data_IF_637616291279
#
_entry.id   IF_637616291279
#
_cell.length_a   1.000
_cell.length_b   1.000
_cell.length_c   1.000
_cell.angle_alpha   90.00
_cell.angle_beta   90.00
_cell.angle_gamma   90.00
#
_symmetry.space_group_name_H-M   'P 1'
#
loop_
_entity.id
_entity.type
_entity.pdbx_description
1 polymer ?
#
# COMPACT_ATOMS: atom_id res chain seq x y z
N UNK A 1 -12.07 -24.61 24.25
CA UNK A 1 -11.65 -23.60 23.35
C UNK A 1 -12.97 -23.07 22.08
N UNK A 2 -13.27 -22.33 22.30
CA UNK A 2 -14.14 -21.76 21.43
C UNK A 2 -13.93 -22.00 19.54
N UNK A 3 -15.41 -21.73 19.37
CA UNK A 3 -15.45 -22.34 17.92
C UNK A 3 -15.20 -21.26 17.10
N UNK A 4 -14.83 -20.29 17.59
CA UNK A 4 -14.13 -18.70 17.41
C UNK A 4 -12.50 -19.12 17.09
N UNK A 5 -12.21 -19.84 17.94
CA UNK A 5 -10.82 -20.01 18.02
C UNK A 5 -10.17 -21.15 16.99
N UNK A 6 -11.44 -21.78 16.38
CA UNK A 6 -11.39 -22.84 15.38
C UNK A 6 -11.79 -21.98 13.72
N UNK A 7 -12.43 -21.03 13.54
CA UNK A 7 -12.65 -20.32 12.61
C UNK A 7 -11.40 -19.43 12.54
N UNK A 8 -11.02 -18.86 13.57
CA UNK A 8 -9.10 -17.99 13.41
C UNK A 8 -8.33 -19.25 12.50
N UNK A 9 -8.34 -20.56 13.36
CA UNK A 9 -7.59 -21.01 12.61
C UNK A 9 -7.81 -21.69 11.51
N UNK A 10 -8.85 -21.73 11.19
CA UNK A 10 -9.45 -22.29 9.34
C UNK A 10 -9.01 -21.17 8.92
N UNK A 11 -8.91 -19.51 9.10
CA UNK A 11 -8.81 -18.77 8.14
C UNK A 11 -6.84 -18.53 8.01
N UNK A 12 -6.40 -19.31 8.92
CA UNK A 12 -4.65 -18.93 9.21
C UNK A 12 -3.92 -20.16 9.02
N UNK A 13 -4.57 -21.48 9.56
CA UNK A 13 -3.84 -22.45 9.11
C UNK A 13 -4.60 -23.46 8.62
N UNK A 14 -5.58 -23.44 7.13
CA UNK A 14 -5.67 -24.29 6.08
C UNK A 14 -4.41 -25.15 5.39
N UNK A 15 -3.65 -26.50 6.05
CA UNK A 15 -2.84 -27.29 5.43
C UNK A 15 -1.47 -27.53 4.70
N UNK A 16 -0.73 -26.41 4.24
CA UNK A 16 0.14 -26.37 3.27
C UNK A 16 0.87 -25.04 3.26
N UNK A 17 0.78 -23.76 4.04
CA UNK A 17 0.83 -22.31 4.00
C UNK A 17 2.42 -22.09 4.92
N UNK A 18 3.28 -22.69 4.83
CA UNK A 18 4.61 -22.73 5.34
C UNK A 18 5.10 -20.78 5.86
N UNK A 19 4.95 -20.19 6.49
CA UNK A 19 4.98 -18.95 6.46
C UNK A 19 6.55 -18.86 5.93
N UNK A 20 6.74 -18.54 4.08
CA UNK A 20 7.75 -19.06 3.47
C UNK A 20 9.11 -18.49 4.48
N UNK A 21 10.36 -19.12 5.21
CA UNK A 21 11.41 -19.32 5.42
C UNK A 21 11.93 -17.94 4.84
N UNK A 22 11.89 -16.47 5.67
CA UNK A 22 12.26 -15.39 5.22
C UNK A 22 13.47 -15.72 3.88
N UNK A 23 12.98 -15.50 2.49
CA UNK A 23 13.56 -15.79 1.26
C UNK A 23 13.94 -14.26 0.85
N UNK A 24 14.93 -13.91 -0.09
CA UNK A 24 15.34 -12.59 -0.03
C UNK A 24 14.29 -11.58 -1.10
N UNK A 25 13.12 -11.79 -0.73
CA UNK A 25 11.71 -11.23 -1.06
C UNK A 25 10.87 -10.46 -0.19
N UNK A 26 11.28 -10.09 1.00
CA UNK A 26 10.44 -10.17 2.22
C UNK A 26 9.30 -9.19 1.62
N UNK A 27 9.41 -8.22 0.94
CA UNK A 27 8.20 -7.26 0.16
C UNK A 27 6.82 -8.24 -1.07
N UNK A 28 7.19 -9.35 -0.90
CA UNK A 28 6.61 -10.22 -1.83
C UNK A 28 5.54 -10.99 -0.35
N UNK A 29 6.22 -11.79 0.27
CA UNK A 29 5.54 -12.38 1.51
C UNK A 29 4.85 -10.94 2.24
N UNK A 30 5.10 -10.15 2.35
CA UNK A 30 4.41 -8.80 2.85
C UNK A 30 3.39 -8.49 2.24
N UNK A 31 3.07 -8.35 1.25
CA UNK A 31 1.94 -8.43 0.01
C UNK A 31 0.77 -9.76 0.72
N UNK A 32 0.91 -10.54 0.28
CA UNK A 32 0.28 -11.61 0.47
C UNK A 32 -0.18 -12.20 2.26
N UNK A 33 0.80 -11.50 2.89
CA UNK A 33 0.18 -11.44 4.42
C UNK A 33 -1.01 -10.36 4.69
N UNK A 34 -0.78 -9.34 4.09
CA UNK A 34 -1.42 -8.04 4.26
C UNK A 34 -3.06 -8.34 3.63
N UNK A 35 -2.83 -9.01 1.99
CA UNK A 35 -4.17 -9.50 1.82
C UNK A 35 -5.21 -10.63 2.63
N UNK A 36 -4.06 -11.46 3.42
CA UNK A 36 -5.04 -12.44 4.38
C UNK A 36 -5.47 -11.79 5.58
N UNK A 37 -4.48 -10.67 5.92
CA UNK A 37 -4.76 -10.15 7.02
C UNK A 37 -6.46 -9.22 6.66
N UNK A 38 -6.43 -8.32 5.85
CA UNK A 38 -7.94 -7.62 5.57
C UNK A 38 -8.81 -8.82 5.43
N UNK A 39 -9.04 -9.99 4.29
CA UNK A 39 -9.41 -10.96 4.39
C UNK A 39 -10.03 -11.06 5.28
N UNK A 40 -9.51 -11.24 6.46
CA UNK A 40 -9.41 -12.05 8.07
C UNK A 40 -10.35 -10.43 9.02
N UNK A 41 -10.32 -9.32 8.39
CA UNK A 41 -9.98 -8.10 9.14
C UNK A 41 -11.17 -8.44 10.54
N UNK A 42 -12.61 -8.31 10.09
CA UNK A 42 -13.68 -8.09 11.06
C UNK A 42 -13.52 -10.05 11.71
N UNK A 43 -13.17 -11.06 11.44
CA UNK A 43 -12.94 -11.93 12.39
C UNK A 43 -11.83 -11.77 13.66
N UNK A 44 -11.16 -11.10 13.20
CA UNK A 44 -10.13 -10.66 13.69
C UNK A 44 -10.11 -9.69 15.03
N UNK A 45 -10.95 -8.92 14.89
CA UNK A 45 -11.43 -7.99 15.62
C UNK A 45 -12.51 -8.62 16.79
N UNK A 46 -13.39 -9.50 16.00
CA UNK A 46 -13.95 -10.48 17.16
C UNK A 46 -13.51 -11.04 17.87
N UNK A 47 -12.50 -11.91 17.27
CA UNK A 47 -11.86 -12.81 18.02
C UNK A 47 -11.02 -11.72 19.47
N UNK A 48 -10.44 -10.98 19.12
CA UNK A 48 -9.77 -10.08 19.75
C UNK A 48 -11.02 -9.31 21.00
N UNK A 49 -12.27 -8.98 20.74
CA UNK A 49 -13.24 -8.09 21.13
C UNK A 49 -13.82 -9.69 22.48
N UNK A 50 -13.82 -10.63 22.27
CA UNK A 50 -14.07 -11.30 22.86
C UNK A 50 -12.96 -11.59 24.04
N UNK A 51 -11.46 -11.97 23.55
CA UNK A 51 -10.21 -12.44 24.39
C UNK A 51 -10.26 -11.13 25.41
N UNK A 52 -10.39 -9.94 25.12
CA UNK A 52 -10.34 -8.44 25.98
C UNK A 52 -11.53 -8.91 26.98
N UNK A 53 -12.44 -9.37 26.68
CA UNK A 53 -14.13 -9.41 27.66
C UNK A 53 -13.66 -10.49 28.80
N UNK A 54 -13.13 -11.57 28.13
CA UNK A 54 -12.85 -12.82 29.15
C UNK A 54 -11.73 -12.42 29.89
N UNK A 55 -10.46 -12.39 28.95
CA UNK A 55 -9.24 -12.09 29.74
C UNK A 55 -8.20 -10.98 30.47
N UNK A 56 -8.93 -9.91 29.84
CA UNK A 56 -9.00 -8.21 30.49
C UNK A 56 -7.54 -8.18 30.33
N UNK A 57 -7.10 -8.64 29.06
CA UNK A 57 -5.52 -8.23 28.18
C UNK A 57 -5.24 -7.15 28.05
N UNK A 58 -4.06 -6.22 28.20
CA UNK A 58 -4.48 -5.15 27.88
C UNK A 58 -3.23 -5.10 26.81
N UNK A 59 -2.87 -6.10 26.50
CA UNK A 59 -2.23 -6.22 24.64
C UNK A 59 -3.60 -6.52 24.16
N UNK A 60 -4.23 -7.18 24.61
CA UNK A 60 -5.57 -7.21 24.07
C UNK A 60 -6.45 -6.07 23.14
N UNK A 61 -6.78 -5.29 24.58
CA UNK A 61 -7.17 -4.07 24.32
C UNK A 61 -6.32 -3.05 23.31
N UNK A 62 -5.00 -2.27 23.22
CA UNK A 62 -4.03 -2.22 22.67
C UNK A 62 -4.40 -2.69 20.69
N UNK A 63 -4.21 -4.17 20.82
CA UNK A 63 -4.35 -4.28 19.43
C UNK A 63 -6.05 -3.97 18.76
N UNK A 64 -6.64 -4.25 19.78
CA UNK A 64 -7.76 -4.25 19.31
C UNK A 64 -8.40 -2.55 19.30
N UNK A 65 -7.96 -1.77 20.01
CA UNK A 65 -7.91 0.07 19.39
C UNK A 65 -7.34 0.04 18.23
N UNK A 66 -6.07 -0.85 17.85
CA UNK A 66 -5.32 -0.17 17.05
C UNK A 66 -6.29 -0.62 15.76
N UNK A 67 -7.02 -1.99 15.50
CA UNK A 67 -7.74 -2.87 14.67
C UNK A 67 -8.98 -2.02 14.40
N UNK A 68 -9.71 -1.20 15.93
CA UNK A 68 -10.57 -0.43 15.42
C UNK A 68 -10.40 0.76 14.64
N UNK A 69 -9.51 1.56 14.46
CA UNK A 69 -9.04 2.42 14.22
C UNK A 69 -8.88 3.04 12.44
N UNK A 70 -9.83 3.81 11.76
CA UNK A 70 -10.62 3.74 10.45
C UNK A 70 -9.60 3.42 9.34
N UNK A 71 -8.47 4.68 9.98
CA UNK A 71 -7.73 5.36 9.26
C UNK A 71 -6.44 3.68 9.17
N UNK A 72 -6.46 3.26 10.15
CA UNK A 72 -5.51 1.86 10.32
C UNK A 72 -5.54 0.81 8.99
N UNK A 73 -6.71 0.99 8.86
CA UNK A 73 -7.33 -0.30 8.17
C UNK A 73 -7.26 0.43 6.38
N UNK A 74 -7.74 1.71 6.33
CA UNK A 74 -7.66 2.32 5.10
C UNK A 74 -6.02 2.22 4.46
N UNK A 75 -4.84 2.49 5.40
CA UNK A 75 -3.18 2.34 5.33
C UNK A 75 -3.19 0.57 4.90
N UNK A 76 -4.00 -0.06 5.40
CA UNK A 76 -3.65 -1.39 5.23
C UNK A 76 -4.54 -1.69 3.81
N UNK A 77 -5.34 -0.72 3.01
CA UNK A 77 -5.62 -0.63 1.62
C UNK A 77 -4.52 -0.33 0.77
N UNK A 78 -3.73 0.80 1.13
CA UNK A 78 -3.25 1.33 0.07
C UNK A 78 -1.91 1.23 0.26
N UNK A 79 -1.56 0.15 1.09
CA UNK A 79 -0.22 -0.93 0.82
C UNK A 79 -0.50 -1.58 -0.18
N UNK A 80 -1.74 -1.76 -0.95
CA UNK A 80 -1.94 -2.51 -2.29
C UNK A 80 -1.00 -2.05 -3.53
N UNK A 81 -0.35 -0.43 -3.14
CA UNK A 81 1.06 0.25 -4.45
C UNK A 81 2.19 -0.54 -4.35
N UNK A 82 2.37 -1.14 -2.92
CA UNK A 82 3.40 -1.88 -2.52
C UNK A 82 3.50 -2.91 -4.09
N UNK A 83 2.57 -3.35 -4.71
CA UNK A 83 2.58 -3.73 -5.57
C UNK A 83 3.22 -3.57 -6.81
N UNK A 84 3.35 -2.53 -7.25
CA UNK A 84 3.93 -1.34 -7.86
C UNK A 84 5.42 -1.53 -7.83
N UNK A 85 5.91 -1.07 -6.35
CA UNK A 85 7.00 -1.02 -6.44
C UNK A 85 7.81 -3.01 -6.19
N UNK A 86 6.93 -4.22 -5.96
CA UNK A 86 7.28 -5.44 -5.79
C UNK A 86 7.78 -5.57 -6.96
N UNK A 87 6.64 -5.39 -8.13
CA UNK A 87 6.58 -5.49 -9.63
C UNK A 87 8.17 -5.18 -10.36
N UNK A 88 8.87 -4.27 -10.29
CA UNK A 88 9.37 -3.30 -10.78
C UNK A 88 11.02 -4.06 -9.78
N UNK A 89 11.08 -4.49 -8.52
CA UNK A 89 11.80 -4.94 -8.06
C UNK A 89 12.14 -6.63 -8.50
N UNK A 90 10.61 -7.41 -8.28
CA UNK A 90 11.47 -8.73 -9.70
C UNK A 90 11.54 -8.62 -10.82
N UNK A 91 11.65 -7.43 -11.06
CA UNK A 91 12.15 -7.69 -12.80
C UNK A 91 13.58 -7.39 -12.99
N UNK A 92 14.31 -6.30 -11.95
CA UNK A 92 15.47 -6.05 -11.93
C UNK A 92 16.04 -7.54 -10.80
N UNK A 93 15.46 -8.42 -9.98
CA UNK A 93 16.14 -9.41 -9.47
C UNK A 93 16.25 -10.61 -10.28
N UNK A 94 15.63 -10.65 -11.21
CA UNK A 94 15.88 -11.67 -12.38
C UNK A 94 17.22 -12.07 -12.62
N UNK A 95 17.78 -13.15 -12.85
CA UNK A 95 18.91 -13.77 -13.03
C UNK A 95 19.46 -12.99 -14.35
N UNK A 96 19.17 -12.86 -15.21
CA UNK A 96 19.49 -11.77 -16.46
C UNK A 96 19.65 -11.06 -15.89
N UNK A 97 21.02 -9.87 -16.67
CA UNK A 97 21.47 -9.08 -16.35
C UNK A 97 20.78 -8.11 -17.72
N UNK A 98 19.79 -7.60 -16.34
CA UNK A 98 19.05 -6.28 -17.20
C UNK A 98 19.42 -4.86 -17.12
N UNK A 99 20.38 -4.61 -16.39
CA UNK A 99 21.21 -2.99 -16.53
C UNK A 99 20.59 -2.35 -17.57
N UNK A 100 21.03 -2.50 -19.02
CA UNK A 100 20.74 -1.76 -20.20
C UNK A 100 19.11 -1.31 -20.14
N UNK A 101 17.87 -2.36 -19.61
CA UNK A 101 16.95 -1.48 -19.34
C UNK A 101 16.44 -0.80 -17.96
N UNK A 102 17.31 -0.46 -17.07
CA UNK A 102 17.47 0.23 -15.78
C UNK A 102 16.64 1.63 -15.86
N UNK A 103 16.93 2.60 -17.41
CA UNK A 103 16.37 4.03 -16.91
C UNK A 103 15.52 3.54 -17.81
N UNK A 104 15.05 2.72 -18.85
CA UNK A 104 14.00 2.75 -19.31
C UNK A 104 12.44 2.32 -18.80
N UNK A 105 12.61 1.64 -18.03
CA UNK A 105 11.74 0.62 -17.09
C UNK A 105 11.80 2.05 -15.64
N UNK A 106 12.52 2.54 -15.07
CA UNK A 106 12.85 3.27 -14.24
C UNK A 106 11.89 4.74 -14.93
N UNK A 107 12.10 5.09 -15.68
CA UNK A 107 10.79 5.87 -16.03
C UNK A 107 9.33 5.67 -16.49
N UNK A 108 9.18 4.28 -17.06
CA UNK A 108 8.07 3.68 -16.72
C UNK A 108 7.46 3.54 -15.90
N UNK A 109 8.22 2.83 -14.60
CA UNK A 109 8.17 3.10 -13.32
C UNK A 109 7.57 4.56 -12.34
N UNK A 110 8.18 5.61 -12.57
CA UNK A 110 7.98 6.99 -12.61
C UNK A 110 6.27 6.98 -13.21
N UNK A 111 6.07 7.07 -14.81
CA UNK A 111 5.16 7.27 -15.30
C UNK A 111 3.60 6.45 -14.25
N UNK A 112 3.93 5.12 -14.22
CA UNK A 112 3.14 4.54 -13.39
C UNK A 112 2.44 5.29 -12.22
N UNK A 113 3.57 5.83 -11.18
CA UNK A 113 3.16 6.18 -9.88
C UNK A 113 3.17 7.51 -10.44
N UNK A 114 3.04 7.96 -10.96
CA UNK A 114 2.41 9.78 -11.49
C UNK A 114 1.25 9.29 -11.93
N UNK A 115 0.49 8.22 -12.60
CA UNK A 115 -0.72 8.19 -13.19
C UNK A 115 -1.95 8.18 -11.47
N UNK A 116 -1.50 7.82 -10.24
CA UNK A 116 -2.01 8.06 -9.29
C UNK A 116 -2.41 9.37 -9.04
N UNK A 117 -2.01 10.28 -9.18
CA UNK A 117 -1.89 11.50 -8.37
C UNK A 117 -1.49 12.82 -9.45
N UNK A 118 -0.98 12.93 -10.35
CA UNK A 118 -1.51 13.90 -11.54
C UNK A 118 -2.50 13.61 -12.89
N UNK A 119 -2.75 14.77 -12.95
CA UNK A 119 -3.27 15.30 -13.93
C UNK A 119 -2.97 14.68 -15.61
N UNK A 120 -3.92 14.18 -16.42
CA UNK A 120 -3.28 13.88 -17.43
C UNK A 120 -2.55 14.69 -18.53
N UNK A 121 -2.49 16.05 -18.22
CA UNK A 121 -2.30 16.82 -19.25
C UNK A 121 -0.64 17.13 -18.88
N UNK A 122 -0.08 16.83 -17.80
CA UNK A 122 1.10 17.04 -17.54
C UNK A 122 2.03 15.46 -17.56
N UNK A 123 1.49 14.28 -17.83
CA UNK A 123 2.24 13.00 -18.21
C UNK A 123 2.52 12.97 -19.47
N UNK A 124 1.97 13.90 -20.26
CA UNK A 124 2.54 14.16 -21.71
C UNK A 124 4.03 14.88 -21.98
N UNK A 125 4.18 15.49 -20.65
CA UNK A 125 5.59 16.14 -21.01
C UNK A 125 6.67 15.16 -20.51
N UNK A 126 7.70 15.75 -20.61
CA UNK A 126 9.22 14.66 -20.19
C UNK A 126 9.36 15.16 -19.05
N UNK A 127 8.81 14.43 -18.13
CA UNK A 127 8.19 14.17 -16.38
C UNK A 127 9.87 14.47 -15.81
N UNK A 128 11.39 14.67 -16.41
CA UNK A 128 12.35 15.20 -15.61
C UNK A 128 12.01 16.39 -15.51
N UNK A 129 11.01 17.17 -16.21
CA UNK A 129 10.87 18.57 -15.50
C UNK A 129 9.86 18.97 -14.61
N UNK A 130 8.91 17.69 -14.20
CA UNK A 130 7.40 18.16 -13.60
C UNK A 130 8.38 18.70 -12.30
N UNK A 131 7.68 19.71 -11.40
CA UNK A 131 7.70 19.84 -9.95
C UNK A 131 6.69 19.07 -9.71
N UNK A 132 6.94 17.93 -8.80
CA UNK A 132 5.88 16.72 -8.27
C UNK A 132 4.91 17.41 -7.24
N UNK A 133 5.69 18.49 -6.10
CA UNK A 133 4.95 19.27 -5.25
C UNK A 133 3.97 20.55 -5.63
N UNK A 134 4.13 20.73 -6.86
CA UNK A 134 3.14 22.26 -7.04
C UNK A 134 1.23 21.66 -7.56
N UNK A 135 0.71 22.07 -6.24
CA UNK A 135 -0.62 22.04 -6.59
C UNK A 135 -1.54 21.83 -8.07
N UNK A 136 -1.03 22.53 -9.06
CA UNK A 136 -2.17 22.88 -10.37
C UNK A 136 -1.26 22.02 -11.07
N UNK A 137 -0.39 20.50 -10.58
CA UNK A 137 0.06 19.36 -11.52
C UNK A 137 -0.37 18.37 -10.46
N UNK A 138 -1.55 18.23 -9.82
CA UNK A 138 -1.72 17.11 -8.70
C UNK A 138 -3.32 17.08 -9.63
N UNK A 139 -3.71 16.04 -8.75
CA UNK A 139 -5.48 15.93 -9.62
C UNK A 139 -5.87 16.78 -7.97
N UNK A 140 -6.87 16.40 -7.80
CA UNK A 140 -7.76 16.95 -6.82
C UNK A 140 -7.76 15.83 -5.78
N UNK A 141 -7.97 16.23 -4.33
CA UNK A 141 -8.01 15.09 -3.12
C UNK A 141 -8.30 13.57 -3.41
N UNK A 142 -9.82 13.92 -4.23
CA UNK A 142 -11.00 13.22 -4.45
C UNK A 142 -10.59 12.39 -5.81
N UNK A 143 -9.98 12.67 -6.49
CA UNK A 143 -9.52 11.99 -7.71
C UNK A 143 -8.06 11.50 -7.61
N UNK A 144 -7.63 11.40 -7.01
CA UNK A 144 -6.52 10.48 -6.18
C UNK A 144 -6.89 9.05 -6.17
N UNK A 145 -6.08 8.27 -6.93
CA UNK A 145 -6.61 6.85 -7.09
C UNK A 145 -5.82 6.09 -6.37
N UNK A 146 -6.23 5.56 -5.27
CA UNK A 146 -5.65 4.54 -3.87
C UNK A 146 -5.72 3.27 -3.94
N UNK A 147 -6.40 2.88 -5.00
CA UNK A 147 -6.68 1.50 -5.58
C UNK A 147 -8.15 1.04 -4.85
N UNK A 148 -8.61 0.07 -5.74
CA UNK A 148 -10.71 0.00 -5.95
C UNK A 148 -10.92 -0.24 -4.64
N UNK A 149 -9.90 -1.02 -3.84
CA UNK A 149 -10.64 -1.52 -2.54
C UNK A 149 -10.59 -0.57 -1.43
N UNK A 150 -9.46 0.70 -1.56
CA UNK A 150 -9.10 1.62 -0.77
C UNK A 150 -10.14 2.76 -0.79
N UNK A 151 -10.52 2.89 -2.47
CA UNK A 151 -11.71 3.57 -2.78
C UNK A 151 -12.63 3.81 -2.06
N UNK A 152 -13.02 2.56 -2.66
CA UNK A 152 -14.42 1.67 -1.93
C UNK A 152 -14.81 1.88 -0.13
N UNK A 153 -13.31 1.73 0.77
CA UNK A 153 -13.46 2.22 1.97
C UNK A 153 -13.63 3.15 2.25
N UNK A 154 -13.06 4.47 1.38
CA UNK A 154 -13.09 5.62 1.93
C UNK A 154 -14.52 6.16 1.50
N UNK A 155 -14.83 5.61 0.51
CA UNK A 155 -15.89 6.39 0.23
C UNK A 155 -17.39 5.57 1.22
N UNK A 156 -17.15 4.51 2.09
CA UNK A 156 -18.39 3.90 3.01
C UNK A 156 -17.88 4.75 4.35
N UNK A 157 -16.45 5.18 4.20
CA UNK A 157 -16.01 6.08 5.91
C UNK A 157 -17.01 7.41 5.76
N UNK A 158 -16.93 8.42 4.29
CA UNK A 158 -17.52 9.48 4.07
C UNK A 158 -19.21 9.23 4.10
N UNK A 159 -19.68 8.48 3.99
CA UNK A 159 -21.02 8.05 4.04
C UNK A 159 -21.14 7.71 5.38
N UNK A 160 -20.36 7.30 6.27
CA UNK A 160 -20.46 7.12 7.73
C UNK A 160 -20.28 8.53 8.51
N UNK A 161 -19.78 9.92 7.78
CA UNK A 161 -19.51 11.05 8.24
C UNK A 161 -17.82 11.25 9.21
N UNK A 162 -17.28 10.37 8.35
CA UNK A 162 -15.54 10.35 8.94
C UNK A 162 -15.09 11.35 7.69
N UNK A 163 -15.60 12.33 7.30
CA UNK A 163 -14.94 12.89 6.65
C UNK A 163 -13.49 13.62 6.63
N UNK A 164 -13.42 13.85 7.94
CA UNK A 164 -12.17 14.47 8.44
C UNK A 164 -11.45 13.46 8.40
N UNK A 165 -11.20 12.23 8.06
CA UNK A 165 -10.63 10.69 8.46
C UNK A 165 -10.22 10.62 6.85
N UNK A 166 -11.12 10.80 6.09
CA UNK A 166 -10.88 10.14 4.52
C UNK A 166 -10.19 11.60 4.23
N UNK A 167 -9.85 12.78 4.51
CA UNK A 167 -9.27 14.45 3.96
C UNK A 167 -7.96 13.74 4.86
N UNK A 168 -7.95 13.36 5.67
CA UNK A 168 -5.95 12.99 6.27
C UNK A 168 -5.33 11.92 5.42
N UNK A 169 -6.03 10.64 5.19
CA UNK A 169 -5.52 9.64 4.82
C UNK A 169 -5.45 9.87 2.94
N UNK A 170 -6.46 10.85 2.72
CA UNK A 170 -5.74 11.30 0.99
C UNK A 170 -4.78 11.89 0.89
N UNK A 171 -4.38 13.03 1.90
CA UNK A 171 -3.13 13.81 2.08
C UNK A 171 -2.10 13.16 2.50
N UNK A 172 -2.45 12.24 3.36
CA UNK A 172 -0.63 11.38 3.39
C UNK A 172 -0.70 10.69 2.03
N UNK A 173 -1.39 9.55 1.46
CA UNK A 173 -1.50 8.86 0.72
C UNK A 173 -1.00 9.87 -0.79
N UNK A 174 -1.31 11.03 -0.86
CA UNK A 174 -0.85 12.26 -1.47
C UNK A 174 0.83 12.83 -1.20
N UNK A 175 0.76 12.91 -0.26
CA UNK A 175 2.56 13.11 0.42
C UNK A 175 2.74 11.67 0.03
N UNK A 176 2.44 10.84 0.13
CA UNK A 176 3.50 9.56 0.55
C UNK A 176 3.92 9.56 -1.58
N UNK A 177 3.09 9.67 -2.63
CA UNK A 177 2.84 9.45 -4.14
C UNK A 177 4.21 10.48 -4.50
N UNK A 178 4.16 11.96 -4.27
CA UNK A 178 5.08 12.96 -3.97
C UNK A 178 6.47 12.62 -4.05
N UNK A 179 6.70 12.19 -2.83
CA UNK A 179 7.89 11.50 -2.69
C UNK A 179 8.02 10.73 -2.76
N UNK A 180 7.46 9.31 -3.13
CA UNK A 180 7.82 8.03 -3.84
C UNK A 180 8.70 8.99 -5.44
N UNK A 181 7.68 9.53 -6.08
CA UNK A 181 7.83 10.27 -7.59
C UNK A 181 9.20 11.34 -7.40
N UNK A 182 9.22 11.85 -6.84
CA UNK A 182 10.76 12.63 -6.61
C UNK A 182 11.98 11.52 -6.16
N UNK A 183 11.82 10.65 -5.67
CA UNK A 183 12.88 9.72 -5.53
C UNK A 183 13.27 8.81 -6.03
N UNK A 184 12.06 8.23 -6.94
CA UNK A 184 12.51 7.74 -8.27
C UNK A 184 12.91 8.60 -9.51
N UNK A 185 12.57 9.70 -9.33
CA UNK A 185 13.11 10.35 -10.92
C UNK A 185 14.44 10.92 -10.26
N UNK A 186 14.83 11.13 -9.12
CA UNK A 186 16.06 11.76 -8.58
C UNK A 186 17.11 10.47 -9.29
N UNK A 187 16.52 8.87 -8.65
CA UNK A 187 17.54 7.75 -8.91
C UNK A 187 17.73 7.83 -10.28
N UNK A 188 16.00 8.14 -11.69
CA UNK A 188 16.49 7.93 -12.60
C UNK A 188 17.97 8.52 -13.57
N UNK A 189 17.45 9.72 -12.79
CA UNK A 189 18.27 11.15 -13.34
C UNK A 189 19.72 10.68 -12.98
N UNK A 190 20.37 9.90 -12.09
CA UNK A 190 21.64 9.68 -12.19
C UNK A 190 21.98 8.64 -13.13
N UNK A 191 20.70 7.67 -12.84
CA UNK A 191 21.04 6.11 -13.79
C UNK A 191 21.75 7.22 -15.20
N UNK A 192 20.53 7.65 -15.88
CA UNK A 192 21.22 8.39 -17.46
C UNK A 192 22.35 9.01 -16.99
N UNK A 193 23.01 9.25 -16.17
CA UNK A 193 24.16 10.25 -15.97
C UNK A 193 25.43 8.70 -16.47
N UNK A 194 25.23 7.86 -16.02
CA UNK A 194 25.82 7.11 -15.43
C UNK A 194 26.40 5.97 -16.95
N UNK A 195 25.30 5.74 -17.50
CA UNK A 195 25.01 5.02 -18.49
C UNK A 195 25.07 5.93 -20.18
N UNK A 196 25.64 7.11 -20.20
CA UNK A 196 26.35 7.66 -20.92
C UNK A 196 27.17 8.66 -20.95
#
# INVERSE_FOLDING_TARGET
>A
RSAIYQEFRDCFQDNNRKILKLCNTRSLFHHSCVTRFLEGWDTIIYFLSEMVMSEKSKSGEYLLSIMKNVDTKAYFFFKYIFNLFNSFNAFFQAVETRIHLLHSQSVNFLLQVCKYFLTQEHLKSPINNIVFSVKENQKALHDITLGSDCDEYLHDLMVQGHIDTVTTVQENCLAFYVTAAQEIQKSTSMIYFYQN
#
